data_IF_079962318577
#
_entry.id   IF_079962318577
#
_cell.length_a   1.000
_cell.length_b   1.000
_cell.length_c   1.000
_cell.angle_alpha   90.00
_cell.angle_beta   90.00
_cell.angle_gamma   90.00
#
_symmetry.space_group_name_H-M   'P 1'
#
loop_
_entity.id
_entity.type
_entity.pdbx_description
1 polymer ?
#
# COMPACT_ATOMS: atom_id res chain seq x y z
N UNK A 1 3.40 0.35 -27.88
CA UNK A 1 3.67 0.40 -26.37
C UNK A 1 3.39 -0.82 -26.02
N UNK A 2 2.70 -1.82 -25.95
CA UNK A 2 2.98 -3.34 -25.21
C UNK A 2 3.99 -3.93 -24.83
N UNK A 3 4.77 -3.79 -25.78
CA UNK A 3 6.59 -4.97 -26.02
C UNK A 3 7.01 -4.47 -24.75
N UNK A 4 7.04 -3.11 -23.87
CA UNK A 4 8.09 -2.51 -23.09
C UNK A 4 7.71 -2.62 -21.57
N UNK A 5 6.71 -3.65 -21.31
CA UNK A 5 6.09 -4.34 -20.27
C UNK A 5 5.56 -5.64 -20.00
N UNK A 6 6.93 -6.34 -20.44
CA UNK A 6 6.82 -7.70 -20.90
C UNK A 6 7.10 -8.55 -18.94
N UNK A 7 8.29 -7.42 -18.44
CA UNK A 7 8.92 -8.06 -17.21
C UNK A 7 7.96 -7.73 -16.42
N UNK A 8 7.16 -6.59 -15.97
CA UNK A 8 6.11 -6.39 -15.63
C UNK A 8 5.17 -7.53 -15.58
N UNK A 9 4.66 -8.00 -16.60
CA UNK A 9 3.59 -8.97 -16.77
C UNK A 9 3.70 -10.23 -16.36
N UNK A 10 4.87 -10.38 -16.53
CA UNK A 10 5.69 -11.66 -15.84
C UNK A 10 5.34 -11.87 -14.76
N UNK A 11 5.89 -10.62 -13.94
CA UNK A 11 6.54 -10.26 -11.91
C UNK A 11 4.83 -10.56 -11.68
N UNK A 12 3.38 -9.88 -12.54
CA UNK A 12 2.36 -10.16 -12.32
C UNK A 12 1.56 -12.06 -12.40
N UNK A 13 1.88 -12.42 -13.62
CA UNK A 13 1.70 -14.12 -13.28
C UNK A 13 2.04 -14.69 -12.67
N UNK A 14 3.74 -14.73 -12.23
CA UNK A 14 4.51 -14.87 -11.26
C UNK A 14 3.21 -15.17 -9.76
N UNK A 15 3.08 -13.76 -9.15
CA UNK A 15 2.55 -13.33 -8.00
C UNK A 15 0.83 -13.99 -8.05
N UNK A 16 0.49 -14.07 -9.34
CA UNK A 16 -0.74 -14.92 -9.15
C UNK A 16 -0.95 -16.48 -9.42
N UNK A 17 0.35 -16.60 -9.87
CA UNK A 17 0.86 -18.22 -9.39
C UNK A 17 0.92 -18.48 -8.28
N UNK A 18 1.77 -17.48 -7.62
CA UNK A 18 1.80 -17.91 -6.07
C UNK A 18 0.56 -17.79 -5.10
N UNK A 19 0.44 -16.85 -5.45
CA UNK A 19 -0.90 -16.57 -4.70
C UNK A 19 -2.43 -17.63 -4.61
N UNK A 20 -2.03 -18.38 -5.66
CA UNK A 20 -2.85 -19.44 -5.82
C UNK A 20 -2.18 -20.90 -5.39
N UNK A 21 -0.77 -20.64 -5.51
CA UNK A 21 -0.16 -22.13 -4.42
C UNK A 21 -0.35 -21.59 -2.67
N UNK A 22 -0.63 -20.70 -2.51
CA UNK A 22 -0.42 -20.29 -1.46
C UNK A 22 -1.96 -20.35 -0.81
N UNK A 23 -2.81 -20.48 -1.68
CA UNK A 23 -4.46 -20.51 -1.96
C UNK A 23 -4.97 -19.34 -1.12
N UNK A 24 -4.64 -18.05 -1.22
CA UNK A 24 -5.28 -17.13 -0.69
C UNK A 24 -6.63 -16.81 -1.05
N UNK A 25 -7.72 -16.50 -0.54
CA UNK A 25 -8.91 -16.52 -0.41
C UNK A 25 -9.53 -14.83 -0.96
N UNK A 26 -9.62 -14.53 -2.13
CA UNK A 26 -9.32 -13.05 -2.47
C UNK A 26 -10.78 -12.54 -2.03
N UNK A 27 -11.03 -11.56 -1.62
CA UNK A 27 -12.76 -10.55 -1.41
C UNK A 27 -12.20 -9.33 -2.55
N UNK A 28 -12.40 -8.96 -3.65
CA UNK A 28 -11.73 -7.62 -3.85
C UNK A 28 -12.90 -6.92 -4.53
N UNK A 29 -13.31 -5.96 -4.22
CA UNK A 29 -14.33 -5.17 -4.22
C UNK A 29 -13.83 -3.83 -4.70
N UNK A 30 -14.55 -3.05 -5.13
CA UNK A 30 -14.35 -1.29 -5.78
C UNK A 30 -13.84 -1.80 -7.18
N UNK A 31 -13.42 -2.60 -8.04
CA UNK A 31 -12.64 -2.42 -8.78
C UNK A 31 -12.48 -1.52 -9.94
N UNK A 32 -14.19 -1.36 -10.41
CA UNK A 32 -14.54 -0.61 -11.01
C UNK A 32 -14.56 0.93 -10.86
N UNK A 33 -13.87 1.35 -9.74
CA UNK A 33 -13.36 2.38 -9.13
C UNK A 33 -12.11 3.02 -9.44
N UNK A 34 -11.15 2.01 -9.71
CA UNK A 34 -10.05 2.51 -10.52
C UNK A 34 -10.03 2.75 -11.44
N UNK A 35 -9.72 3.93 -11.95
CA UNK A 35 -9.84 4.60 -13.36
C UNK A 35 -9.36 3.46 -14.78
N UNK A 36 -10.50 3.39 -15.29
CA UNK A 36 -9.88 2.93 -16.58
C UNK A 36 -8.83 3.10 -17.75
N UNK A 37 -8.78 4.85 -17.60
CA UNK A 37 -7.96 5.43 -18.30
C UNK A 37 -7.80 7.06 -17.72
N UNK A 38 -6.32 7.62 -17.84
CA UNK A 38 -5.80 8.59 -17.22
C UNK A 38 -5.09 8.38 -15.47
N UNK A 39 -4.41 9.22 -15.82
CA UNK A 39 -3.83 9.05 -14.11
C UNK A 39 -4.82 8.75 -13.33
N UNK A 40 -4.14 8.23 -11.68
CA UNK A 40 -4.62 8.38 -11.00
C UNK A 40 -3.73 7.75 -9.19
N UNK A 41 -3.61 8.41 -8.11
CA UNK A 41 -3.22 7.67 -6.97
C UNK A 41 -3.95 7.19 -6.24
N UNK A 42 -3.19 5.84 -6.63
CA UNK A 42 -3.69 5.06 -5.45
C UNK A 42 -3.59 4.84 -4.26
N UNK A 43 -3.63 5.31 -3.39
CA UNK A 43 -3.35 5.43 -1.49
C UNK A 43 -4.00 4.02 -0.98
N UNK A 44 -3.26 3.44 -0.28
CA UNK A 44 -3.78 2.69 0.25
C UNK A 44 -2.97 2.64 1.67
N UNK A 45 -3.58 1.74 3.16
CA UNK A 45 -2.96 1.23 4.57
C UNK A 45 -2.05 0.33 3.81
N UNK A 46 -1.00 0.17 5.44
CA UNK A 46 -0.23 -0.32 5.00
C UNK A 46 0.21 -1.15 5.98
N UNK A 47 -0.44 -3.22 6.30
CA UNK A 47 -0.26 -3.61 7.21
C UNK A 47 0.87 -4.74 7.00
N UNK A 48 0.73 -4.73 5.52
CA UNK A 48 1.69 -6.56 5.26
C UNK A 48 2.65 -5.65 3.89
N UNK A 49 3.65 -6.80 3.74
CA UNK A 49 4.85 -6.57 3.00
C UNK A 49 4.33 -6.92 1.62
N UNK A 50 3.02 -8.08 1.34
CA UNK A 50 1.87 -8.00 0.27
C UNK A 50 1.59 -7.04 -0.36
N UNK A 51 1.21 -6.04 0.65
CA UNK A 51 0.02 -5.08 -0.10
C UNK A 51 0.87 -4.22 -1.37
N UNK A 52 1.30 -4.17 -1.38
CA UNK A 52 2.00 -3.84 -3.10
C UNK A 52 1.05 -4.22 -4.19
N UNK A 53 1.32 -5.41 -3.96
CA UNK A 53 0.94 -6.89 -4.77
C UNK A 53 -0.83 -6.92 -4.61
N UNK A 54 -1.59 -7.15 -3.60
CA UNK A 54 -2.71 -6.83 -3.41
C UNK A 54 -2.93 -5.13 -4.36
N UNK A 55 -2.63 -4.36 -4.29
CA UNK A 55 -3.12 -3.20 -5.03
C UNK A 55 -2.84 -3.35 -6.13
N UNK A 56 -1.33 -3.78 -6.41
CA UNK A 56 -1.35 -4.04 -8.20
C UNK A 56 -2.42 -5.19 -8.75
N UNK A 57 -3.33 -5.73 -7.60
CA UNK A 57 -4.07 -6.89 -8.62
C UNK A 57 -5.58 -6.19 -8.87
N UNK A 58 -6.05 -4.91 -8.13
CA UNK A 58 -6.83 -4.45 -8.52
C UNK A 58 -7.12 -3.92 -9.62
N UNK A 59 -6.02 -3.01 -10.37
CA UNK A 59 -5.35 -2.12 -11.14
C UNK A 59 -5.35 -3.55 -12.52
N UNK A 60 -4.85 -4.38 -12.26
CA UNK A 60 -4.81 -5.71 -13.21
C UNK A 60 -6.02 -6.04 -13.58
N UNK A 61 -6.87 -6.58 -12.10
CA UNK A 61 -8.95 -6.51 -12.69
C UNK A 61 -9.21 -5.53 -13.91
N UNK A 62 -8.72 -4.71 -13.16
CA UNK A 62 -8.99 -3.29 -14.15
C UNK A 62 -8.79 -2.72 -15.52
N UNK A 63 -8.58 -3.74 -16.20
CA UNK A 63 -8.48 -3.68 -18.17
C UNK A 63 -7.21 -4.36 -17.79
N UNK A 64 -6.08 -4.71 -16.64
CA UNK A 64 -4.59 -5.17 -17.13
C UNK A 64 -3.36 -3.52 -16.72
N UNK A 65 -4.32 -2.68 -16.24
CA UNK A 65 -3.62 -1.50 -15.69
C UNK A 65 -2.64 -1.78 -15.13
N UNK A 66 -1.29 -1.27 -14.93
CA UNK A 66 -0.23 -1.32 -14.08
C UNK A 66 0.42 -0.01 -13.07
N UNK A 67 0.72 -0.53 -11.58
CA UNK A 67 0.85 0.60 -11.02
C UNK A 67 1.92 0.71 -10.78
N UNK A 68 2.57 2.55 -10.74
CA UNK A 68 4.18 2.21 -10.54
C UNK A 68 4.12 2.59 -8.88
N UNK A 69 4.75 1.54 -8.35
CA UNK A 69 5.02 2.16 -6.65
C UNK A 69 6.00 2.66 -6.12
N UNK A 70 5.53 3.89 -5.39
CA UNK A 70 6.89 4.50 -5.32
C UNK A 70 7.74 3.60 -3.83
N UNK A 71 9.10 3.37 -3.83
CA UNK A 71 9.63 2.74 -2.84
C UNK A 71 10.63 3.08 -2.61
N UNK A 72 11.33 2.55 -1.22
CA UNK A 72 12.53 3.29 -0.72
C UNK A 72 13.60 2.82 -1.48
N UNK A 73 14.39 3.69 -1.69
CA UNK A 73 15.80 3.66 -2.26
C UNK A 73 16.73 2.46 -2.31
N UNK A 74 16.98 2.18 -0.82
CA UNK A 74 17.00 0.90 -0.46
C UNK A 74 16.90 -0.54 -1.12
N UNK A 75 15.57 -0.19 -1.59
CA UNK A 75 15.38 -1.54 -2.55
C UNK A 75 15.32 -1.67 -4.22
N UNK A 76 15.76 -0.71 -4.30
CA UNK A 76 16.48 0.22 -5.97
C UNK A 76 17.80 -0.39 -5.73
N UNK A 77 18.50 -0.23 -4.43
CA UNK A 77 20.21 -0.63 -4.38
C UNK A 77 20.20 -2.30 -4.23
N UNK A 78 19.36 -3.07 -3.72
CA UNK A 78 19.43 -4.35 -3.57
C UNK A 78 19.91 -5.33 -4.55
N UNK A 79 21.01 -6.07 -4.78
CA UNK A 79 21.10 -6.85 -6.49
C UNK A 79 20.27 -7.69 -6.63
N UNK A 80 19.06 -7.90 -6.34
CA UNK A 80 18.09 -9.01 -7.03
C UNK A 80 16.53 -7.90 -7.57
N UNK A 81 16.56 -7.39 -5.95
CA UNK A 81 15.10 -6.91 -6.47
C UNK A 81 15.19 -4.90 -7.21
N UNK A 82 16.58 -4.41 -7.17
CA UNK A 82 16.53 -3.30 -7.62
C UNK A 82 16.07 -3.61 -9.43
N UNK A 83 17.17 -4.37 -10.00
CA UNK A 83 16.83 -4.50 -11.72
C UNK A 83 15.39 -4.95 -11.97
N UNK A 84 14.75 -5.18 -11.18
CA UNK A 84 13.41 -6.10 -11.06
C UNK A 84 12.56 -4.62 -11.03
N UNK A 85 12.52 -3.93 -10.23
CA UNK A 85 12.05 -2.29 -9.08
C UNK A 85 11.94 -1.84 -10.91
N UNK A 86 13.59 -1.42 -10.82
CA UNK A 86 13.57 -0.43 -12.16
C UNK A 86 12.56 -1.11 -13.72
N UNK A 87 13.13 -2.37 -13.91
CA UNK A 87 12.03 -2.86 -14.92
C UNK A 87 10.51 -2.80 -14.86
N UNK A 88 10.14 -2.54 -13.55
CA UNK A 88 8.67 -2.56 -13.64
C UNK A 88 8.28 -0.81 -13.71
N UNK A 89 9.21 -0.42 -13.46
CA UNK A 89 9.39 1.42 -13.17
C UNK A 89 8.95 2.09 -12.25
N UNK A 90 8.87 1.35 -11.20
CA UNK A 90 8.69 1.58 -10.24
C UNK A 90 9.81 2.54 -9.85
N UNK A 91 9.38 3.73 -8.63
CA UNK A 91 10.31 4.95 -8.42
C UNK A 91 10.47 5.24 -7.48
N UNK A 92 11.68 5.04 -7.09
CA UNK A 92 12.63 5.42 -5.71
C UNK A 92 12.80 6.74 -5.21
N UNK A 93 12.09 6.48 -3.72
CA UNK A 93 12.05 7.65 -2.71
C UNK A 93 13.15 7.69 -2.00
N UNK A 94 13.80 8.45 -1.92
CA UNK A 94 15.01 8.55 -1.67
C UNK A 94 14.70 9.90 -0.62
N UNK A 95 14.68 9.51 0.96
CA UNK A 95 13.77 10.63 1.64
C UNK A 95 14.47 11.73 2.28
N UNK A 96 16.41 11.83 1.87
CA UNK A 96 16.93 13.31 1.79
C UNK A 96 16.62 13.53 0.43
N UNK A 97 16.18 13.53 -0.47
CA UNK A 97 16.89 14.21 -1.63
C UNK A 97 14.86 14.10 -2.40
N UNK A 98 14.09 14.09 -1.54
CA UNK A 98 12.72 13.68 -2.26
C UNK A 98 12.19 14.61 -3.53
N UNK A 99 12.10 15.00 -3.85
CA UNK A 99 11.76 16.34 -4.75
C UNK A 99 11.96 15.62 -6.12
N UNK A 100 13.41 14.59 -6.69
CA UNK A 100 13.25 14.37 -7.92
C UNK A 100 11.95 13.25 -7.76
N UNK A 101 11.71 12.27 -6.76
CA UNK A 101 10.80 11.27 -7.01
C UNK A 101 9.39 11.72 -6.80
N UNK A 102 9.13 12.69 -6.09
CA UNK A 102 8.17 13.62 -6.09
C UNK A 102 7.63 14.03 -7.55
N UNK A 103 8.75 14.48 -8.39
CA UNK A 103 8.59 14.98 -9.84
C UNK A 103 8.24 13.69 -10.67
N UNK A 104 8.50 12.91 -10.64
CA UNK A 104 8.48 11.49 -10.76
C UNK A 104 7.01 11.05 -11.34
N UNK A 105 6.66 11.00 -10.31
CA UNK A 105 5.73 9.90 -9.56
C UNK A 105 4.43 11.28 -10.55
N UNK A 106 4.56 12.57 -10.04
CA UNK A 106 3.80 14.03 -10.75
C UNK A 106 3.84 13.56 -12.44
N UNK A 107 4.94 13.71 -12.93
CA UNK A 107 5.22 13.22 -14.23
C UNK A 107 4.33 11.78 -14.99
N UNK A 108 4.57 11.11 -13.83
CA UNK A 108 3.58 9.48 -14.41
C UNK A 108 1.83 9.45 -14.23
N UNK A 109 1.37 10.54 -13.33
CA UNK A 109 0.18 10.43 -12.98
C UNK A 109 -0.44 11.52 -14.67
N UNK A 110 0.67 12.69 -14.72
CA UNK A 110 0.18 13.31 -16.01
C UNK A 110 0.27 12.64 -17.20
N UNK A 111 0.99 11.53 -17.45
CA UNK A 111 0.98 10.40 -18.81
C UNK A 111 -0.07 9.49 -18.71
N UNK A 112 -1.20 9.59 -17.58
CA UNK A 112 -2.13 8.61 -17.33
C UNK A 112 -1.54 7.35 -16.52
N UNK A 113 -0.51 7.41 -16.10
CA UNK A 113 -0.16 6.28 -15.16
C UNK A 113 -0.87 5.82 -13.67
N UNK A 114 -1.18 5.06 -13.23
CA UNK A 114 -1.47 4.88 -11.89
C UNK A 114 -0.37 4.52 -11.01
N UNK A 115 -0.09 5.79 -9.78
CA UNK A 115 0.71 5.84 -9.16
C UNK A 115 0.23 5.28 -7.49
N UNK A 116 0.84 4.18 -7.28
CA UNK A 116 0.82 3.43 -5.80
C UNK A 116 1.59 3.95 -4.79
N UNK A 117 0.78 4.72 -3.42
CA UNK A 117 1.37 4.85 -2.68
C UNK A 117 0.67 4.41 -0.75
N UNK A 118 1.91 4.38 0.21
CA UNK A 118 1.34 4.17 1.30
C UNK A 118 1.65 5.29 2.02
N UNK A 119 0.60 6.16 2.36
CA UNK A 119 0.47 7.56 2.86
C UNK A 119 1.05 7.67 4.27
N UNK A 120 1.07 6.30 5.14
CA UNK A 120 1.74 5.98 5.97
C UNK A 120 3.29 5.67 6.64
N UNK A 121 3.52 5.65 5.30
CA UNK A 121 5.33 5.42 5.42
C UNK A 121 5.92 4.23 5.89
N UNK A 122 5.54 3.43 6.74
CA UNK A 122 5.59 2.07 7.12
C UNK A 122 4.63 1.10 7.43
N UNK A 123 5.00 0.43 7.43
CA UNK A 123 3.62 -0.69 7.90
C UNK A 123 3.48 -0.24 9.25
N UNK A 124 1.77 -0.93 9.41
CA UNK A 124 1.29 0.15 10.68
C UNK A 124 1.49 -1.74 12.13
N UNK A 125 2.16 -1.52 12.80
CA UNK A 125 2.01 -2.24 13.55
C UNK A 125 1.00 -2.70 14.66
N UNK A 126 -0.37 -1.74 14.69
CA UNK A 126 -1.46 -1.34 15.59
C UNK A 126 -2.24 -2.40 14.50
N UNK A 127 -2.05 -2.24 13.25
CA UNK A 127 -3.25 -2.50 11.87
C UNK A 127 -4.25 -1.45 11.95
N UNK A 128 -3.89 -0.65 12.61
CA UNK A 128 -4.85 0.60 13.06
C UNK A 128 -4.16 1.56 11.48
N UNK A 129 -4.93 2.13 10.71
CA UNK A 129 -4.24 3.16 9.90
C UNK A 129 -3.67 4.66 10.63
N UNK A 130 -2.27 4.77 10.38
CA UNK A 130 -1.24 5.52 10.78
C UNK A 130 -2.01 7.03 10.72
N UNK A 131 -1.22 8.12 10.95
CA UNK A 131 -1.21 9.34 10.44
C UNK A 131 -0.86 9.57 9.49
N UNK A 132 -1.59 10.40 7.79
CA UNK A 132 -1.01 10.26 6.92
C UNK A 132 0.20 11.65 6.57
N UNK A 133 0.82 11.37 5.66
CA UNK A 133 1.90 12.21 5.05
C UNK A 133 1.11 12.97 3.85
N UNK A 134 1.09 13.73 4.14
CA UNK A 134 0.38 14.99 2.17
C UNK A 134 0.77 14.35 1.27
N UNK A 135 2.05 13.46 0.79
CA UNK A 135 2.73 13.55 -0.31
C UNK A 135 1.73 12.70 -1.19
N UNK A 136 0.55 12.52 -0.75
CA UNK A 136 -0.66 11.23 -2.06
C UNK A 136 -1.53 12.71 -2.46
N UNK A 137 -2.24 13.48 -1.62
CA UNK A 137 -2.40 14.62 -2.10
C UNK A 137 -1.91 15.51 -2.75
N UNK A 138 -0.32 16.02 -2.54
CA UNK A 138 -0.08 16.95 -3.00
C UNK A 138 -0.09 16.41 -4.26
N UNK A 139 0.41 14.99 -5.06
CA UNK A 139 0.47 14.55 -6.12
C UNK A 139 -0.58 14.90 -6.94
N UNK A 140 -1.82 14.64 -6.31
CA UNK A 140 -3.53 14.07 -6.77
C UNK A 140 -3.44 15.57 -7.25
N UNK A 141 -3.57 16.90 -6.36
CA UNK A 141 -3.85 18.06 -6.65
C UNK A 141 -3.17 18.58 -8.22
N UNK A 142 -1.04 18.42 -7.54
CA UNK A 142 -0.97 19.02 -9.27
C UNK A 142 -0.67 18.56 -10.35
N UNK A 143 -1.02 17.06 -10.23
CA UNK A 143 -1.32 16.39 -11.47
C UNK A 143 -3.17 16.50 -12.07
N UNK A 144 -3.83 17.40 -11.14
CA UNK A 144 -5.07 17.24 -11.16
C UNK A 144 -5.91 16.04 -11.59
N UNK A 145 -5.39 14.63 -11.08
CA UNK A 145 -6.19 13.42 -10.84
C UNK A 145 -7.03 13.06 -9.88
N UNK A 146 -7.60 11.98 -9.54
CA UNK A 146 -8.14 11.42 -8.64
C UNK A 146 -7.32 10.82 -7.74
N UNK A 147 -7.53 10.84 -6.08
CA UNK A 147 -6.98 10.61 -5.02
C UNK A 147 -8.50 8.54 -4.91
N UNK A 148 -7.72 8.11 -4.89
CA UNK A 148 -8.30 6.88 -5.00
C UNK A 148 -7.66 5.71 -3.55
N UNK A 149 -8.66 6.11 -2.78
CA UNK A 149 -8.31 5.21 -0.93
C UNK A 149 -8.45 3.53 -1.79
N UNK A 150 -7.77 2.83 -1.04
CA UNK A 150 -7.53 1.41 -1.41
C UNK A 150 -7.42 0.79 0.25
N UNK A 151 -8.16 -0.37 0.67
CA UNK A 151 -7.71 -1.20 1.79
C UNK A 151 -7.40 -2.22 1.58
N UNK A 152 -6.23 -2.58 2.21
CA UNK A 152 -5.65 -4.28 1.94
C UNK A 152 -5.68 -5.10 3.20
N UNK A 153 -6.51 -5.71 3.27
CA UNK A 153 -6.48 -6.48 5.08
C UNK A 153 -6.47 -8.23 4.60
N UNK A 154 -5.47 -9.11 5.97
CA UNK A 154 -5.68 -10.35 5.68
C UNK A 154 -3.98 -11.05 5.52
N UNK A 155 -3.34 -9.87 4.82
CA UNK A 155 -1.64 -10.45 4.00
C UNK A 155 -0.95 -10.26 5.48
N UNK A 156 -1.07 -9.45 6.14
CA UNK A 156 -0.21 -9.39 7.52
C UNK A 156 -0.38 -10.79 8.19
N UNK A 157 -1.36 -11.79 7.96
CA UNK A 157 -1.19 -12.56 8.87
C UNK A 157 -0.12 -13.92 8.63
N UNK A 158 0.25 -13.40 7.27
CA UNK A 158 1.36 -14.28 6.44
C UNK A 158 3.02 -13.87 6.45
N UNK A 159 2.81 -12.34 6.09
CA UNK A 159 3.65 -11.67 6.30
C UNK A 159 3.61 -10.02 6.87
N UNK A 160 4.61 -9.52 7.97
CA UNK A 160 4.33 -8.58 8.49
C UNK A 160 5.86 -8.04 9.09
N UNK A 161 5.71 -6.34 9.89
CA UNK A 161 6.70 -6.09 10.33
C UNK A 161 7.03 -6.62 11.91
N UNK A 162 8.15 -6.93 12.19
CA UNK A 162 8.40 -7.57 13.81
C UNK A 162 7.99 -9.14 13.63
N UNK A 163 7.60 -9.77 12.56
CA UNK A 163 6.89 -11.36 12.47
C UNK A 163 7.98 -12.12 11.61
N UNK A 164 8.29 -13.00 12.03
CA UNK A 164 8.45 -13.89 10.87
C UNK A 164 7.31 -14.32 9.74
N UNK A 165 7.63 -14.80 8.53
CA UNK A 165 6.76 -15.36 7.58
C UNK A 165 6.16 -16.14 8.03
N UNK A 166 4.65 -16.69 7.99
CA UNK A 166 4.27 -17.62 8.25
C UNK A 166 3.56 -18.32 7.26
N UNK A 167 3.88 -19.97 6.62
CA UNK A 167 2.85 -20.35 5.57
C UNK A 167 1.41 -20.68 6.06
N UNK A 168 0.67 -19.75 6.26
CA UNK A 168 -0.15 -20.14 6.55
C UNK A 168 -1.49 -20.29 5.31
N UNK A 169 -2.20 -21.09 5.01
CA UNK A 169 -2.75 -21.63 3.64
C UNK A 169 -3.92 -21.39 3.84
N UNK A 170 -5.00 -20.70 2.62
CA UNK A 170 -6.48 -20.22 3.19
C UNK A 170 -6.57 -18.94 3.96
N UNK A 171 -5.95 -18.46 3.76
CA UNK A 171 -5.98 -16.82 4.44
C UNK A 171 -6.84 -15.95 3.42
N UNK A 172 -7.81 -15.69 4.33
CA UNK A 172 -8.56 -14.36 3.21
C UNK A 172 -7.77 -13.29 3.38
N UNK A 173 -8.33 -12.31 2.13
CA UNK A 173 -7.64 -11.32 2.01
C UNK A 173 -8.38 -10.05 1.15
N UNK A 174 -8.81 -9.18 1.98
CA UNK A 174 -9.77 -8.27 1.72
C UNK A 174 -9.19 -7.55 1.08
N UNK A 175 -9.68 -6.63 -0.42
CA UNK A 175 -8.55 -5.81 -1.26
C UNK A 175 -10.16 -4.80 -1.55
N UNK A 176 -10.02 -3.63 -1.05
CA UNK A 176 -11.20 -2.84 -1.11
C UNK A 176 -10.76 -1.64 -1.89
N UNK A 177 -11.67 -1.44 -3.10
CA UNK A 177 -11.51 0.17 -3.61
C UNK A 177 -12.05 1.14 -2.85
N UNK A 178 -12.26 2.14 -2.85
CA UNK A 178 -13.59 2.93 -2.45
C UNK A 178 -13.70 4.22 -3.89
N UNK A 179 -14.32 4.52 -3.59
CA UNK A 179 -14.86 5.88 -4.78
C UNK A 179 -13.99 6.92 -4.84
N UNK A 180 -13.35 7.38 -6.50
CA UNK A 180 -12.44 8.21 -6.24
C UNK A 180 -12.72 9.55 -5.76
N UNK A 181 -12.01 10.23 -5.01
CA UNK A 181 -12.18 11.63 -4.35
C UNK A 181 -11.70 12.40 -5.30
N UNK A 182 -12.39 12.81 -5.56
CA UNK A 182 -12.17 14.59 -6.69
C UNK A 182 -11.22 15.22 -6.00
N UNK A 183 -10.13 16.19 -6.84
CA UNK A 183 -9.78 17.50 -5.93
C UNK A 183 -10.75 18.19 -5.95
N UNK A 184 -11.30 18.98 -5.23
CA UNK A 184 -11.79 20.15 -4.85
C UNK A 184 -11.43 21.68 -5.23
N UNK A 185 -11.60 22.61 -5.96
CA UNK A 185 -11.10 24.09 -6.12
C UNK A 185 -11.01 24.39 -5.17
N UNK A 186 -9.62 25.07 -4.93
CA UNK A 186 -9.31 25.38 -3.65
C UNK A 186 -8.89 24.53 -2.57
N UNK A 187 -9.10 23.46 -2.59
CA UNK A 187 -8.64 22.56 -1.67
C UNK A 187 -6.84 22.49 -1.21
N UNK A 188 -6.96 22.81 0.10
CA UNK A 188 -5.43 22.30 0.31
C UNK A 188 -5.12 20.71 0.50
N UNK A 189 -3.05 20.67 -0.16
CA UNK A 189 -3.21 18.96 0.26
C UNK A 189 -3.40 18.63 2.00
N UNK A 190 -3.13 19.72 2.91
CA UNK A 190 -3.90 18.92 4.55
C UNK A 190 -5.59 18.74 4.42
N UNK A 191 -6.38 19.28 3.68
CA UNK A 191 -7.71 18.57 3.90
C UNK A 191 -7.88 17.92 2.96
N UNK A 192 -7.41 17.74 1.85
CA UNK A 192 -7.44 16.45 1.20
C UNK A 192 -6.83 15.19 1.75
N UNK A 193 -5.54 15.17 3.08
CA UNK A 193 -4.82 14.12 3.10
C UNK A 193 -5.85 13.80 4.19
N UNK A 194 -6.57 15.48 5.57
CA UNK A 194 -7.86 14.55 6.07
C UNK A 194 -8.88 14.12 5.70
N UNK A 195 -9.08 14.37 4.50
CA UNK A 195 -10.24 12.97 3.64
C UNK A 195 -9.92 12.11 3.48
N UNK A 196 -8.71 11.98 2.92
CA UNK A 196 -8.28 10.15 2.71
C UNK A 196 -8.18 9.89 3.89
N UNK A 197 -7.63 10.30 5.15
CA UNK A 197 -7.50 9.62 6.10
C UNK A 197 -9.01 9.57 6.79
N UNK A 198 -10.20 10.07 6.91
CA UNK A 198 -11.18 9.69 7.43
C UNK A 198 -12.13 8.52 6.60
N UNK A 199 -11.48 8.59 4.82
CA UNK A 199 -11.83 7.10 4.05
C UNK A 199 -11.12 6.28 4.28
N UNK A 200 -10.06 6.05 4.51
CA UNK A 200 -8.87 5.47 4.99
C UNK A 200 -9.57 4.42 6.23
N UNK A 201 -10.03 5.02 7.72
CA UNK A 201 -10.91 4.63 8.30
C UNK A 201 -11.85 3.97 8.44
N UNK A 202 -12.73 4.76 7.98
CA UNK A 202 -14.38 3.97 7.56
C UNK A 202 -14.14 2.64 6.73
N UNK A 203 -13.26 2.62 5.70
CA UNK A 203 -13.36 1.24 4.83
C UNK A 203 -12.42 0.37 5.50
N UNK A 204 -10.89 0.73 6.14
CA UNK A 204 -10.46 -0.23 6.85
C UNK A 204 -12.02 -0.60 8.41
N UNK A 205 -12.48 0.05 8.98
CA UNK A 205 -13.64 -0.52 9.81
C UNK A 205 -14.90 -1.64 9.35
N UNK A 206 -15.15 -1.15 7.92
CA UNK A 206 -16.20 -1.61 7.26
C UNK A 206 -15.19 -3.35 6.68
N UNK A 207 -14.15 -3.32 6.41
CA UNK A 207 -13.53 -4.59 5.61
C UNK A 207 -13.68 -5.38 6.97
N UNK A 208 -13.26 -4.51 7.95
CA UNK A 208 -13.12 -5.22 9.25
C UNK A 208 -14.07 -6.19 10.00
N UNK A 209 -15.61 -5.45 10.02
CA UNK A 209 -16.81 -6.14 10.15
C UNK A 209 -17.29 -7.65 9.19
N UNK A 210 -16.58 -7.14 7.90
CA UNK A 210 -16.97 -8.46 7.20
C UNK A 210 -16.10 -8.85 6.91
N UNK A 211 -14.90 -9.07 7.19
CA UNK A 211 -13.92 -10.05 7.56
C UNK A 211 -13.84 -11.35 7.27
N UNK A 212 -14.20 -12.39 6.86
CA UNK A 212 -14.70 -13.37 6.83
C UNK A 212 -14.36 -14.56 8.13
N UNK A 213 -12.88 -14.43 7.94
CA UNK A 213 -11.81 -14.88 9.32
C UNK A 213 -12.36 -14.71 10.35
N UNK A 214 -12.68 -15.60 11.44
CA UNK A 214 -12.95 -15.01 12.98
C UNK A 214 -11.77 -15.63 13.73
N UNK A 215 -11.26 -14.82 14.89
CA UNK A 215 -10.14 -15.08 15.83
C UNK A 215 -10.85 -16.51 16.18
N UNK A 216 -9.39 -17.39 16.28
CA UNK A 216 -9.18 -18.33 17.10
C UNK A 216 -8.79 -18.26 17.80
N UNK A 217 -8.35 -18.06 18.95
CA UNK A 217 -6.95 -18.00 20.73
C UNK A 217 -6.80 -16.46 20.44
N UNK A 218 -5.54 -16.53 20.65
CA UNK A 218 -4.78 -14.88 20.23
C UNK A 218 -5.14 -14.21 18.99
N UNK A 219 -5.30 -13.54 19.08
CA UNK A 219 -6.37 -12.45 17.43
C UNK A 219 -4.98 -11.40 17.56
N UNK A 220 -3.72 -11.62 17.40
CA UNK A 220 -2.58 -11.11 17.44
C UNK A 220 -2.34 -10.25 16.15
N UNK A 221 -3.31 -10.76 14.59
CA UNK A 221 -3.62 -9.87 13.44
C UNK A 221 -4.76 -8.93 13.52
N UNK A 222 -5.69 -8.75 15.26
CA UNK A 222 -6.66 -8.00 14.90
C UNK A 222 -6.41 -6.93 15.72
N UNK A 223 -6.59 -5.59 15.38
CA UNK A 223 -5.96 -4.33 16.32
C UNK A 223 -6.92 -4.60 17.26
N UNK A 224 -6.60 -3.89 18.64
CA UNK A 224 -6.88 -4.01 19.90
C UNK A 224 -8.33 -3.72 20.21
N UNK A 225 -9.03 -2.35 19.73
CA UNK A 225 -9.97 -1.51 19.67
C UNK A 225 -11.12 -2.96 19.17
N UNK A 226 -11.17 -3.49 18.45
CA UNK A 226 -11.67 -4.79 17.90
C UNK A 226 -11.84 -6.17 18.25
N UNK A 227 -11.08 -5.97 19.92
CA UNK A 227 -10.78 -7.38 20.32
C UNK A 227 -9.82 -8.26 19.79
N UNK A 228 -9.16 -7.63 19.21
CA UNK A 228 -7.54 -8.37 18.99
C UNK A 228 -6.63 -8.21 20.19
N UNK A 229 -5.14 -8.61 19.84
CA UNK A 229 -4.05 -8.81 20.93
C UNK A 229 -3.29 -8.10 20.30
N UNK A 230 -3.69 -7.42 18.51
CA UNK A 230 -2.40 -6.41 18.25
C UNK A 230 -2.24 -5.01 19.33
N UNK A 231 -0.81 -4.68 19.20
CA UNK A 231 -0.32 -3.57 20.12
C UNK A 231 -1.29 -2.39 19.88
N UNK A 232 -1.52 -1.41 20.41
CA UNK A 232 -2.18 -0.33 20.89
C UNK A 232 -1.12 0.96 19.73
N UNK A 233 -2.22 1.69 19.15
CA UNK A 233 -1.21 2.92 18.35
C UNK A 233 -0.37 3.39 19.22
N UNK A 234 -0.65 3.45 20.18
CA UNK A 234 1.06 3.82 21.39
C UNK A 234 1.69 3.09 21.79
N UNK A 235 1.10 1.93 21.98
CA UNK A 235 2.23 1.02 22.23
C UNK A 235 3.24 0.82 20.84
N UNK A 236 2.88 0.17 19.48
CA UNK A 236 3.11 0.35 18.26
C UNK A 236 4.29 1.88 18.23
N UNK A 237 3.75 2.96 18.24
CA UNK A 237 5.18 3.93 18.42
C UNK A 237 6.23 3.65 19.41
N UNK A 238 5.29 3.35 20.24
CA UNK A 238 7.41 3.10 21.66
C UNK A 238 7.70 1.50 20.93
N UNK A 239 7.53 0.72 20.11
CA UNK A 239 8.03 -0.43 19.87
C UNK A 239 9.05 0.35 18.35
N UNK A 240 8.57 1.13 17.31
CA UNK A 240 8.91 1.61 16.71
C UNK A 240 9.95 2.59 16.78
N UNK A 241 9.87 3.66 18.12
CA UNK A 241 11.08 4.21 18.32
C UNK A 241 12.48 3.58 18.61
N UNK A 242 12.11 2.46 19.60
CA UNK A 242 13.04 1.53 20.12
C UNK A 242 13.59 0.68 19.02
N UNK A 243 12.95 0.49 17.77
CA UNK A 243 13.43 -0.15 16.61
C UNK A 243 14.55 1.05 16.30
N UNK A 244 13.99 2.07 15.95
CA UNK A 244 14.92 2.98 15.14
C UNK A 244 15.79 4.00 16.08
N UNK A 245 15.81 3.99 16.99
CA UNK A 245 17.42 3.97 18.04
C UNK A 245 17.84 2.82 18.21
N UNK A 246 17.89 1.54 17.97
CA UNK A 246 18.70 0.72 17.72
C UNK A 246 19.18 0.13 16.68
N UNK A 247 18.59 0.80 15.59
CA UNK A 247 18.82 1.11 13.91
C UNK A 247 20.35 2.33 13.86
N UNK A 248 20.15 2.83 14.54
CA UNK A 248 20.65 4.27 14.62
C UNK A 248 22.39 3.93 15.36
N UNK A 249 22.10 2.85 16.59
CA UNK A 249 23.28 2.88 17.01
C UNK A 249 24.05 1.39 16.20
N UNK A 250 23.87 0.80 15.61
CA UNK A 250 24.29 -0.68 14.56
C UNK A 250 25.08 0.43 13.44
N UNK A 251 24.54 1.67 13.17
CA UNK A 251 25.25 2.46 12.34
C UNK A 251 26.29 3.23 12.63
N UNK A 252 26.13 3.68 13.70
CA UNK A 252 27.41 4.48 14.39
C UNK A 252 28.49 3.20 15.12
N UNK A 253 28.76 2.25 15.50
CA UNK A 253 29.15 1.18 15.34
C UNK A 253 29.90 0.82 14.61
#
# INVERSE_FOLDING_TARGET
MRRREWPYRAVIRTALALFRVVGFRFDVRGVENVPATGGAVLASNHVSYFDFMFVGLTAHMRGRRLVRFMAKQAVFAHPVSGPLMRSMKHIPVDRSAGAGAYRHAVDALRAGELVGVFPESTISRSYVPRPLKSGAARMALEAGVPLVPVVTWGGHRVWTVGRKPVWQRRVAVSVWVDEPMSVVPGETAAELTDRLAGRLRELVDKVLSEYPDRPDGDAWWLPHHVGGSAPTPAAAAEIEAAAMAAKRERRAS
#
